data_IF_798750827205
#
_entry.id   IF_798750827205
#
_cell.length_a   1.000
_cell.length_b   1.000
_cell.length_c   1.000
_cell.angle_alpha   90.00
_cell.angle_beta   90.00
_cell.angle_gamma   90.00
#
_symmetry.space_group_name_H-M   'P 1'
#
loop_
_entity.id
_entity.type
_entity.pdbx_description
1 polymer ?
#
# COMPACT_ATOMS: atom_id res chain seq x y z
N UNK A 1 5.91 -19.85 -7.40
CA UNK A 1 6.77 -19.18 -7.86
C UNK A 1 6.30 -17.80 -6.47
N UNK A 2 7.03 -17.96 -5.39
CA UNK A 2 6.71 -16.55 -4.50
C UNK A 2 7.54 -14.94 -5.37
N UNK A 3 7.05 -14.22 -5.36
CA UNK A 3 7.69 -13.03 -5.83
C UNK A 3 8.20 -12.22 -4.75
N UNK A 4 9.77 -12.14 -3.99
CA UNK A 4 9.64 -12.03 -3.48
C UNK A 4 9.95 -10.21 -3.60
N UNK A 5 9.20 -9.37 -3.27
CA UNK A 5 9.33 -8.29 -3.36
C UNK A 5 10.32 -7.15 -2.56
N UNK A 6 11.25 -6.28 -2.79
CA UNK A 6 12.32 -5.49 -2.01
C UNK A 6 11.02 -4.70 -1.20
N UNK A 7 10.94 -4.65 -0.17
CA UNK A 7 10.32 -3.19 0.75
C UNK A 7 10.92 -1.90 1.00
N UNK A 8 9.91 -1.09 0.06
CA UNK A 8 10.66 0.19 0.31
C UNK A 8 9.78 1.39 1.49
N UNK A 9 10.64 1.76 2.40
CA UNK A 9 9.97 2.81 3.45
C UNK A 9 9.97 4.05 3.21
N UNK A 10 9.14 4.65 3.09
CA UNK A 10 8.72 6.24 3.14
C UNK A 10 8.46 6.47 4.80
N UNK A 11 8.80 7.83 4.93
CA UNK A 11 8.89 8.67 6.33
C UNK A 11 7.75 9.75 6.16
N UNK A 12 6.57 10.43 6.38
CA UNK A 12 6.15 11.50 6.16
C UNK A 12 5.05 11.81 8.05
N UNK A 13 5.23 12.49 8.41
CA UNK A 13 4.82 12.78 9.48
C UNK A 13 5.03 11.79 10.63
N UNK A 14 6.50 11.54 10.79
CA UNK A 14 7.07 9.87 11.41
C UNK A 14 6.13 9.22 11.61
N UNK A 15 5.17 9.12 10.43
CA UNK A 15 4.52 7.41 10.21
C UNK A 15 5.38 6.71 9.00
N UNK A 16 5.48 5.28 8.73
CA UNK A 16 5.83 4.12 7.79
C UNK A 16 4.61 4.77 6.63
N UNK A 17 5.05 4.84 5.57
CA UNK A 17 4.25 4.05 4.51
C UNK A 17 5.26 3.57 3.76
N UNK A 18 4.89 1.78 3.43
CA UNK A 18 5.86 0.37 3.32
C UNK A 18 5.30 0.75 1.78
N UNK A 19 6.27 0.52 0.95
CA UNK A 19 5.62 0.28 -0.62
C UNK A 19 6.91 -1.11 -1.35
N UNK A 20 6.57 -1.40 -2.21
CA UNK A 20 7.15 -1.98 -3.65
C UNK A 20 7.15 -1.28 -4.73
N UNK A 21 8.27 -1.74 -5.56
CA UNK A 21 8.04 -1.92 -6.69
C UNK A 21 7.55 -2.91 -7.49
N UNK A 22 6.42 -2.85 -8.14
CA UNK A 22 5.98 -4.06 -9.20
C UNK A 22 5.83 -3.88 -10.44
N UNK A 23 5.73 -4.31 -11.29
CA UNK A 23 5.98 -3.89 -12.97
C UNK A 23 6.45 -2.58 -13.03
N UNK A 24 7.43 -2.08 -12.47
CA UNK A 24 8.16 -0.56 -12.36
C UNK A 24 6.99 0.36 -12.19
N UNK A 25 6.12 -0.18 -11.52
CA UNK A 25 4.81 0.83 -10.89
C UNK A 25 4.67 0.33 -9.42
N UNK A 26 5.13 2.04 -8.59
CA UNK A 26 4.93 1.78 -6.95
C UNK A 26 3.44 1.52 -6.61
N UNK A 27 3.61 0.34 -5.85
CA UNK A 27 2.54 0.19 -4.49
C UNK A 27 2.52 0.44 -3.50
N UNK A 28 1.82 1.26 -2.63
CA UNK A 28 1.70 1.58 -1.42
C UNK A 28 0.71 0.55 -1.28
N UNK A 29 1.18 0.41 0.88
CA UNK A 29 0.26 -0.35 1.71
C UNK A 29 -1.00 0.51 1.84
N UNK A 30 -2.00 0.20 1.24
CA UNK A 30 -3.17 1.13 1.73
C UNK A 30 -3.74 1.03 2.74
N UNK A 31 -3.32 0.63 4.07
CA UNK A 31 -3.67 0.37 5.24
C UNK A 31 -3.00 1.85 5.79
N UNK A 32 -1.51 1.91 5.69
CA UNK A 32 -0.24 3.21 5.67
C UNK A 32 -1.01 4.87 4.59
N UNK A 33 -1.02 4.87 4.15
CA UNK A 33 -1.98 5.30 2.72
C UNK A 33 -2.97 5.60 3.85
N UNK A 34 -4.32 4.99 3.66
CA UNK A 34 -5.22 5.44 4.70
C UNK A 34 -5.42 6.25 5.92
N UNK A 35 -4.28 6.40 6.67
CA UNK A 35 -3.55 6.93 8.28
C UNK A 35 -2.85 8.31 7.29
N UNK A 36 -1.93 8.03 6.56
CA UNK A 36 -1.89 9.23 6.19
C UNK A 36 -2.50 10.36 5.50
N UNK A 37 -3.88 9.76 5.34
CA UNK A 37 -5.32 10.61 4.38
C UNK A 37 -6.21 10.96 5.56
N UNK A 38 -5.68 10.52 6.67
CA UNK A 38 -6.54 11.15 7.81
C UNK A 38 -7.56 10.21 7.81
N UNK A 39 -7.52 9.18 7.06
CA UNK A 39 -9.24 8.26 7.03
C UNK A 39 -9.48 7.17 8.57
N UNK A 40 -10.72 7.31 8.91
CA UNK A 40 -11.07 6.43 10.07
C UNK A 40 -11.18 5.04 10.07
N UNK A 41 -11.48 4.94 8.67
CA UNK A 41 -11.66 3.18 8.43
C UNK A 41 -10.77 2.84 7.07
N UNK A 42 -9.46 2.69 7.29
CA UNK A 42 -8.58 2.67 6.63
C UNK A 42 -8.83 1.12 5.55
N UNK A 43 -9.40 0.17 6.45
CA UNK A 43 -9.70 -0.66 5.18
C UNK A 43 -10.59 -0.59 4.40
N UNK A 44 -11.35 0.31 4.24
CA UNK A 44 -12.20 1.05 3.34
C UNK A 44 -11.65 1.81 2.25
N UNK A 45 -10.74 2.11 2.20
CA UNK A 45 -10.02 2.58 1.36
C UNK A 45 -9.99 1.94 -0.40
N UNK A 46 -9.92 0.95 -0.14
CA UNK A 46 -10.25 -0.19 -1.49
C UNK A 46 -11.06 0.20 -2.01
N UNK A 47 -12.44 0.08 -1.49
CA UNK A 47 -13.92 0.94 -1.94
C UNK A 47 -13.73 2.06 -2.94
N UNK A 48 -12.60 2.96 -2.58
CA UNK A 48 -12.49 4.33 -3.39
C UNK A 48 -11.92 4.51 -4.39
N UNK A 49 -11.08 3.35 -3.97
CA UNK A 49 -10.07 3.91 -5.41
C UNK A 49 -10.65 2.74 -6.67
N UNK A 50 -10.33 2.73 -7.80
CA UNK A 50 -10.52 2.15 -8.94
C UNK A 50 -9.99 0.54 -9.13
N UNK A 51 -10.68 -0.50 -9.54
CA UNK A 51 -10.06 -1.56 -9.88
C UNK A 51 -8.96 -2.12 -9.80
N UNK A 52 -8.33 -1.37 -10.70
CA UNK A 52 -6.78 -1.36 -11.37
C UNK A 52 -6.12 -0.68 -10.62
N UNK A 53 -6.21 -0.14 -9.47
CA UNK A 53 -5.39 0.67 -8.45
C UNK A 53 -5.44 0.22 -6.99
N UNK A 54 -5.57 -1.06 -6.94
CA UNK A 54 -6.13 -2.03 -5.94
C UNK A 54 -5.34 -3.41 -6.06
N UNK A 55 -4.54 -3.90 -5.44
CA UNK A 55 -3.87 -5.29 -5.68
C UNK A 55 -3.87 -5.99 -4.44
N UNK A 56 -4.53 -7.00 -4.31
CA UNK A 56 -4.44 -7.90 -2.78
C UNK A 56 -3.28 -9.10 -3.17
N UNK A 57 -1.95 -8.70 -2.42
CA UNK A 57 -0.79 -9.76 -2.51
C UNK A 57 -0.86 -10.33 -0.90
N UNK A 58 -0.73 -11.82 -0.67
CA UNK A 58 -0.74 -12.79 0.11
C UNK A 58 0.82 -13.32 0.81
N UNK A 59 1.29 -12.38 1.55
CA UNK A 59 2.90 -13.52 2.21
C UNK A 59 2.25 -14.36 3.11
N UNK A 60 2.81 -15.36 2.21
CA UNK A 60 2.85 -16.86 3.18
C UNK A 60 4.09 -17.01 4.59
#
# INVERSE_FOLDING_TARGET
>A
MHDAYTPIFFYRHNRPLRGVMIDDQPWLCAYDFARLLGLHHPQALHRRLRPYQIRSARFT
#
